data_IF_129971972166
#
_entry.id   IF_129971972166
#
_cell.length_a   1.000
_cell.length_b   1.000
_cell.length_c   1.000
_cell.angle_alpha   90.00
_cell.angle_beta   90.00
_cell.angle_gamma   90.00
#
_symmetry.space_group_name_H-M   'P 1'
#
loop_
_entity.id
_entity.type
_entity.pdbx_description
1 polymer ?
#
# COMPACT_ATOMS: atom_id res chain seq x y z
N UNK A 1 -4.76 -5.19 -10.41
CA UNK A 1 -3.38 -5.33 -9.72
C UNK A 1 -3.02 -3.46 -9.99
N UNK A 2 -3.86 -2.72 -10.64
CA UNK A 2 -2.59 -1.83 -11.11
C UNK A 2 -3.31 -0.52 -9.86
N UNK A 3 -4.31 -0.52 -9.12
CA UNK A 3 -4.93 0.64 -8.47
C UNK A 3 -4.31 0.79 -7.07
N UNK A 4 -4.03 -0.61 -6.69
CA UNK A 4 -2.91 -0.44 -5.69
C UNK A 4 -1.11 0.00 -5.52
N UNK A 5 -1.04 -0.43 -6.67
CA UNK A 5 0.37 0.45 -7.13
C UNK A 5 0.36 1.48 -7.74
N UNK A 6 -0.88 1.93 -8.45
CA UNK A 6 -0.76 3.36 -8.71
C UNK A 6 -1.06 4.97 -7.67
N UNK A 7 -1.85 4.48 -6.84
CA UNK A 7 -2.41 4.90 -5.47
C UNK A 7 -1.27 4.81 -4.58
N UNK A 8 -0.25 4.44 -4.48
CA UNK A 8 1.03 4.09 -3.70
C UNK A 8 1.82 4.99 -4.40
N UNK A 9 1.93 5.11 -5.86
CA UNK A 9 3.07 6.43 -6.60
C UNK A 9 2.59 7.04 -6.32
N UNK A 10 1.37 7.61 -6.29
CA UNK A 10 0.61 9.05 -6.01
C UNK A 10 1.04 9.52 -4.92
N UNK A 11 1.01 8.64 -3.83
CA UNK A 11 0.87 9.07 -3.06
C UNK A 11 2.89 9.53 -2.35
N UNK A 12 4.04 8.72 -2.82
CA UNK A 12 4.96 8.94 -3.00
C UNK A 12 5.20 10.47 -3.81
N UNK A 13 5.05 10.00 -4.84
CA UNK A 13 5.20 11.51 -5.60
C UNK A 13 4.51 12.62 -5.16
N UNK A 14 3.36 12.66 -4.54
CA UNK A 14 2.80 14.17 -3.98
C UNK A 14 4.11 14.39 -2.43
N UNK A 15 4.41 12.94 -2.03
CA UNK A 15 4.79 13.31 -1.06
C UNK A 15 6.38 14.10 -1.08
N UNK A 16 6.99 13.39 -2.15
CA UNK A 16 8.05 14.02 -2.95
C UNK A 16 7.75 15.17 -3.15
N UNK A 17 6.96 15.59 -3.93
CA UNK A 17 6.77 17.13 -4.44
C UNK A 17 6.45 17.89 -2.72
N UNK A 18 6.21 17.74 -2.13
CA UNK A 18 6.00 18.18 -0.53
C UNK A 18 7.13 18.30 0.04
N UNK A 19 7.90 17.73 -0.09
CA UNK A 19 9.59 17.99 0.40
C UNK A 19 10.55 18.66 -0.32
N UNK A 20 10.03 18.84 -1.63
CA UNK A 20 11.20 19.61 -2.68
C UNK A 20 10.54 21.08 -2.65
N UNK A 21 8.38 21.61 -2.56
CA UNK A 21 8.19 22.15 -2.20
C UNK A 21 8.98 22.87 -0.77
N UNK A 22 8.92 22.16 0.32
CA UNK A 22 9.21 22.84 1.83
C UNK A 22 10.96 23.10 1.36
N UNK A 23 12.00 22.54 0.89
CA UNK A 23 13.16 22.76 0.97
C UNK A 23 13.19 24.31 0.07
N UNK A 24 12.51 24.23 -1.41
CA UNK A 24 12.45 25.65 -2.05
C UNK A 24 12.20 26.69 -0.77
N UNK A 25 11.17 26.44 0.01
CA UNK A 25 10.58 27.49 1.30
C UNK A 25 11.54 27.68 1.71
N UNK A 26 12.87 26.78 2.56
CA UNK A 26 13.58 26.97 3.57
C UNK A 26 14.83 27.79 2.58
N UNK A 27 15.19 27.25 1.97
CA UNK A 27 16.18 28.24 1.02
C UNK A 27 15.76 29.94 0.62
N UNK A 28 14.38 29.68 0.57
CA UNK A 28 13.67 31.41 0.00
C UNK A 28 13.71 32.15 1.68
N UNK A 29 13.67 31.73 2.57
CA UNK A 29 13.65 32.49 3.86
C UNK A 29 15.16 32.05 4.33
N UNK A 30 16.30 31.69 3.95
CA UNK A 30 17.35 32.17 4.69
C UNK A 30 18.04 32.86 3.61
N UNK A 31 17.58 33.43 2.84
CA UNK A 31 18.06 34.33 1.15
C UNK A 31 17.36 35.84 1.60
N UNK A 32 16.63 36.41 2.67
CA UNK A 32 15.82 37.38 2.84
C UNK A 32 16.98 38.04 4.25
N UNK A 33 17.66 39.08 2.79
CA UNK A 33 18.48 40.18 3.95
C UNK A 33 17.56 40.72 5.32
N UNK A 34 18.76 40.59 5.99
CA UNK A 34 17.91 41.33 7.61
C UNK A 34 18.11 42.96 7.20
N UNK A 35 17.47 43.52 5.97
CA UNK A 35 17.56 45.05 6.02
C UNK A 35 16.21 45.47 6.47
N UNK A 36 16.71 46.30 7.60
CA UNK A 36 16.22 48.09 7.94
C UNK A 36 14.85 48.25 8.49
N UNK A 37 14.27 47.18 9.83
CA UNK A 37 14.41 49.16 10.51
C UNK A 37 12.70 49.76 10.32
N UNK A 38 12.14 49.06 10.78
CA UNK A 38 10.52 50.15 11.71
C UNK A 38 9.21 49.96 11.24
N UNK A 39 9.54 48.93 9.73
CA UNK A 39 8.12 48.55 8.96
C UNK A 39 7.82 46.83 9.40
N UNK A 40 6.64 46.34 10.31
CA UNK A 40 6.32 45.59 10.50
C UNK A 40 6.70 44.76 9.44
N UNK A 41 7.96 44.05 9.03
CA UNK A 41 7.42 43.02 7.52
C UNK A 41 6.59 41.90 7.94
N UNK A 42 5.78 41.82 7.84
CA UNK A 42 5.04 40.59 7.83
C UNK A 42 5.79 39.55 7.17
N UNK A 43 5.74 39.13 7.94
CA UNK A 43 7.19 38.12 7.57
C UNK A 43 6.55 36.81 7.02
N UNK A 44 6.30 36.95 5.55
CA UNK A 44 5.93 36.11 4.55
C UNK A 44 4.97 34.73 5.32
N UNK A 45 4.33 35.06 6.36
CA UNK A 45 3.41 34.10 7.44
C UNK A 45 3.85 32.49 7.04
N UNK A 46 4.84 33.16 7.27
CA UNK A 46 5.62 30.99 7.37
C UNK A 46 6.85 31.48 8.09
N UNK A 47 5.84 31.27 9.45
CA UNK A 47 6.95 31.44 10.62
C UNK A 47 7.75 29.70 11.16
N UNK A 48 8.82 29.98 11.98
CA UNK A 48 9.95 28.94 11.54
C UNK A 48 8.70 27.44 12.06
N UNK A 49 8.11 27.78 12.87
CA UNK A 49 6.80 26.60 13.44
C UNK A 49 6.20 26.05 12.74
N UNK A 50 5.95 26.98 11.26
CA UNK A 50 5.27 26.47 10.42
C UNK A 50 6.28 25.17 9.38
N UNK A 51 7.60 25.76 9.40
CA UNK A 51 8.32 24.74 8.40
C UNK A 51 9.06 23.62 9.01
N UNK A 52 8.68 23.73 10.34
CA UNK A 52 8.89 22.23 11.21
C UNK A 52 7.75 21.54 11.02
N UNK A 53 6.54 22.35 11.18
CA UNK A 53 5.03 21.36 11.52
C UNK A 53 4.72 20.39 9.97
N UNK A 54 5.06 21.18 8.78
CA UNK A 54 5.10 20.65 7.74
C UNK A 54 6.07 19.68 7.41
N UNK A 55 7.49 20.14 7.94
CA UNK A 55 8.42 18.96 7.89
C UNK A 55 8.20 17.48 8.40
N UNK A 56 7.13 17.85 9.57
CA UNK A 56 6.74 16.18 10.37
C UNK A 56 5.46 15.72 9.37
N UNK A 57 4.57 16.94 8.76
CA UNK A 57 3.83 16.24 8.17
C UNK A 57 4.31 15.64 7.03
N UNK A 58 5.21 15.64 5.86
CA UNK A 58 5.97 15.13 5.28
C UNK A 58 6.74 13.82 5.40
N UNK A 59 7.94 13.43 7.01
CA UNK A 59 7.67 12.62 7.24
C UNK A 59 6.98 11.81 7.75
N UNK A 60 4.98 11.76 8.40
CA UNK A 60 4.35 11.52 8.46
C UNK A 60 3.51 10.83 7.47
N UNK A 61 4.07 11.80 6.30
CA UNK A 61 3.26 10.86 4.81
C UNK A 61 4.16 9.48 4.36
N UNK A 62 5.97 9.43 4.80
CA UNK A 62 6.43 8.48 4.31
C UNK A 62 6.04 7.50 4.92
N UNK A 63 6.28 7.87 6.19
CA UNK A 63 5.78 6.89 7.24
C UNK A 63 4.64 5.59 6.72
N UNK A 64 3.46 6.93 6.77
CA UNK A 64 1.75 6.05 6.46
C UNK A 64 2.15 5.63 5.36
N UNK A 65 2.87 5.72 4.33
CA UNK A 65 2.42 5.34 2.78
C UNK A 65 3.37 4.37 2.72
N UNK A 66 4.11 3.88 3.78
CA UNK A 66 5.20 2.78 4.00
C UNK A 66 4.15 1.95 4.43
N UNK A 67 3.54 1.90 5.58
CA UNK A 67 2.73 1.34 6.80
C UNK A 67 1.64 0.90 5.58
N UNK A 68 0.58 1.76 4.65
CA UNK A 68 -0.12 1.31 3.93
C UNK A 68 0.68 -0.22 3.29
N UNK A 69 1.80 0.05 2.19
CA UNK A 69 2.34 -0.92 1.41
C UNK A 69 2.71 -1.89 2.29
N UNK A 70 3.18 -2.08 3.17
CA UNK A 70 3.23 -3.40 4.12
C UNK A 70 2.01 -4.24 4.59
N UNK A 71 0.84 -3.54 4.59
CA UNK A 71 -0.31 -3.53 5.20
C UNK A 71 -1.61 -4.45 3.42
N UNK A 72 -0.76 -3.54 2.62
CA UNK A 72 -1.63 -4.08 1.41
C UNK A 72 -0.66 -5.32 0.46
N UNK A 73 0.62 -5.66 1.49
CA UNK A 73 1.15 -6.68 0.81
C UNK A 73 1.18 -8.04 2.01
N UNK A 74 0.41 -7.91 3.23
CA UNK A 74 -0.28 -8.91 4.14
C UNK A 74 -1.42 -8.98 3.24
N UNK A 75 -1.96 -8.43 3.32
CA UNK A 75 -3.55 -8.51 2.38
C UNK A 75 -3.84 -9.56 1.58
N UNK A 76 -2.44 -9.18 0.31
CA UNK A 76 -2.32 -10.06 -0.98
C UNK A 76 -1.67 -10.99 -0.50
N UNK A 77 -0.91 -11.59 0.30
CA UNK A 77 -0.20 -12.80 1.12
C UNK A 77 -1.40 -13.21 1.49
N UNK A 78 -2.20 -13.29 2.23
CA UNK A 78 -3.16 -13.91 3.29
C UNK A 78 -4.59 -14.16 2.22
N UNK A 79 -4.77 -13.22 0.98
CA UNK A 79 -5.90 -13.10 0.16
C UNK A 79 -4.87 -14.78 -0.71
N UNK A 80 -4.38 -14.70 -1.03
CA UNK A 80 -2.97 -15.70 -2.35
C UNK A 80 -3.08 -16.95 -1.33
N UNK A 81 -2.79 -17.46 -0.03
CA UNK A 81 -3.08 -18.44 0.42
C UNK A 81 -4.56 -19.20 0.87
N UNK A 82 -5.47 -18.06 0.58
CA UNK A 82 -6.83 -18.51 0.88
C UNK A 82 -7.34 -18.85 -0.20
N UNK A 83 -7.40 -18.02 -1.65
CA UNK A 83 -7.46 -18.94 -2.83
C UNK A 83 -6.67 -20.03 -3.27
N UNK A 84 -5.42 -20.20 -2.96
CA UNK A 84 -5.03 -21.77 -2.96
C UNK A 84 -5.51 -22.81 -2.19
N UNK A 85 -5.78 -22.57 -1.14
CA UNK A 85 -6.57 -23.63 -0.25
C UNK A 85 -7.82 -23.77 -0.96
N UNK A 86 -8.69 -22.92 -1.68
CA UNK A 86 -9.71 -23.32 -1.91
C UNK A 86 -9.42 -24.05 -3.24
N UNK A 87 -8.97 -23.83 -4.03
CA UNK A 87 -8.24 -24.45 -5.05
C UNK A 87 -7.94 -25.99 -4.75
N UNK A 88 -7.46 -26.05 -3.45
CA UNK A 88 -6.85 -27.67 -3.71
C UNK A 88 -8.24 -28.31 -2.92
N UNK A 89 -9.37 -27.97 -2.16
CA UNK A 89 -10.35 -28.24 -1.41
C UNK A 89 -11.21 -28.68 -2.55
N UNK A 90 -11.58 -27.42 -3.73
CA UNK A 90 -12.09 -27.96 -4.92
C UNK A 90 -11.43 -29.50 -5.57
N UNK A 91 -9.95 -29.34 -5.83
CA UNK A 91 -9.33 -30.83 -6.61
C UNK A 91 -9.77 -31.66 -5.35
N UNK A 92 -9.86 -31.62 -4.31
CA UNK A 92 -9.94 -32.79 -3.75
C UNK A 92 -11.30 -33.26 -3.87
N UNK A 93 -12.66 -32.85 -4.09
CA UNK A 93 -14.08 -32.88 -4.02
C UNK A 93 -14.01 -33.55 -5.19
N UNK A 94 -12.98 -33.41 -6.57
CA UNK A 94 -13.47 -33.88 -7.52
C UNK A 94 -12.98 -34.97 -7.78
N UNK A 95 -11.78 -35.71 -6.96
CA UNK A 95 -10.99 -37.24 -6.84
C UNK A 95 -12.16 -38.08 -6.06
N UNK A 96 -12.92 -37.45 -4.85
CA UNK A 96 -13.87 -38.01 -4.47
C UNK A 96 -14.74 -38.82 -5.12
N UNK A 97 -15.47 -38.24 -6.40
CA UNK A 97 -16.48 -38.40 -7.08
C UNK A 97 -16.17 -39.58 -8.08
N UNK A 98 -15.28 -39.84 -8.85
CA UNK A 98 -14.53 -40.45 -9.87
C UNK A 98 -13.97 -42.33 -8.53
N UNK A 99 -13.99 -42.07 -7.34
CA UNK A 99 -13.66 -43.15 -6.99
C UNK A 99 -14.61 -43.82 -6.29
N UNK A 100 -15.62 -43.55 -5.99
CA UNK A 100 -17.82 -44.29 -6.43
C UNK A 100 -17.66 -44.98 -7.07
N UNK A 101 -17.25 -44.79 -8.34
CA UNK A 101 -17.61 -45.49 -9.78
C UNK A 101 -17.18 -46.69 -10.12
N UNK A 102 -15.91 -46.47 -9.94
CA UNK A 102 -15.05 -48.03 -10.13
C UNK A 102 -15.28 -49.25 -9.85
N UNK A 103 -15.89 -49.23 -8.52
CA UNK A 103 -15.98 -50.46 -7.60
C UNK A 103 -17.48 -51.18 -7.92
N UNK A 104 -18.48 -50.44 -8.21
CA UNK A 104 -19.93 -51.15 -8.40
C UNK A 104 -20.00 -51.71 -9.79
N UNK A 105 -18.85 -51.25 -11.11
CA UNK A 105 -19.07 -52.09 -12.11
C UNK A 105 -18.45 -53.37 -12.03
N UNK A 106 -17.24 -53.91 -11.16
CA UNK A 106 -16.54 -55.11 -10.81
C UNK A 106 -16.86 -55.83 -10.18
N UNK A 107 -17.91 -55.63 -9.13
CA UNK A 107 -18.41 -56.46 -8.71
C UNK A 107 -19.97 -56.97 -8.65
N UNK A 108 -20.82 -56.76 -9.69
CA UNK A 108 -21.71 -57.19 -10.31
C UNK A 108 -21.52 -58.44 -11.35
N UNK A 109 -20.61 -58.44 -12.00
CA UNK A 109 -19.89 -59.50 -12.54
C UNK A 109 -20.00 -60.94 -12.03
N UNK A 110 -19.21 -60.78 -10.87
CA UNK A 110 -18.35 -61.48 -9.75
C UNK A 110 -19.86 -62.42 -9.56
N UNK A 111 -21.15 -61.82 -9.54
CA UNK A 111 -22.40 -62.46 -8.61
C UNK A 111 -23.23 -62.88 -9.65
N UNK A 112 -22.63 -62.77 -11.09
CA UNK A 112 -23.77 -63.18 -12.02
C UNK A 112 -23.12 -64.51 -12.82
N UNK A 113 -21.63 -64.90 -12.40
CA UNK A 113 -20.83 -66.01 -12.63
C UNK A 113 -21.31 -67.51 -11.73
#
# INVERSE_FOLDING_TARGET
>A
CCLKNQGLSLLNESTWLCSKLLDYIKAKAGQIPETKQGIEVVKNGLDGQFVVEADMKVQGFKRGTESLRRSLQKMAAVLHEKSNLVTLESHSHCLEDESGQLNNQQLEDIIRS
#
